data_IF_246912981605
#
_entry.id   IF_246912981605
#
_cell.length_a   1.000
_cell.length_b   1.000
_cell.length_c   1.000
_cell.angle_alpha   90.00
_cell.angle_beta   90.00
_cell.angle_gamma   90.00
#
_symmetry.space_group_name_H-M   'P 1'
#
loop_
_entity.id
_entity.type
_entity.pdbx_description
1 polymer ?
#
# COMPACT_ATOMS: atom_id res chain seq x y z
N UNK A 1 -14.29 -3.82 9.22
CA UNK A 1 -14.04 -3.44 7.59
C UNK A 1 -12.62 -3.81 7.61
N UNK A 2 -12.21 -3.89 6.10
CA UNK A 2 -10.19 -3.89 5.96
C UNK A 2 -10.25 -2.36 6.06
N UNK A 3 -8.84 -2.35 6.48
CA UNK A 3 -8.02 -1.80 6.22
C UNK A 3 -6.77 -1.65 5.33
N UNK A 4 -5.81 -1.21 4.77
CA UNK A 4 -4.85 -0.98 4.46
C UNK A 4 -3.54 -0.52 5.17
N UNK A 5 -2.78 -2.06 5.50
CA UNK A 5 -1.92 -1.56 6.52
C UNK A 5 0.00 -1.58 5.60
N UNK A 6 -0.26 -1.74 4.79
CA UNK A 6 1.24 -2.04 3.47
C UNK A 6 1.39 -2.33 2.34
N UNK A 7 2.34 -2.14 1.45
CA UNK A 7 2.23 -2.07 0.42
C UNK A 7 3.69 -3.40 -0.01
N UNK A 8 3.34 -4.46 -0.98
CA UNK A 8 5.10 -5.45 -1.46
C UNK A 8 4.95 -5.00 -2.52
N UNK A 9 5.89 -5.07 -3.11
CA UNK A 9 6.82 -4.87 -4.81
C UNK A 9 6.42 -6.45 -5.23
N UNK A 10 5.83 -6.83 -6.09
CA UNK A 10 5.51 -8.16 -6.40
C UNK A 10 6.72 -8.51 -7.17
N UNK A 11 7.28 -8.42 -7.72
CA UNK A 11 8.60 -8.25 -8.55
C UNK A 11 9.88 -8.69 -7.73
N UNK A 12 9.36 -8.22 -6.55
CA UNK A 12 10.93 -8.37 -5.54
C UNK A 12 10.59 -9.50 -3.63
N UNK A 13 9.15 -9.55 -4.03
CA UNK A 13 7.86 -9.77 -2.87
C UNK A 13 8.64 -8.86 -1.49
N UNK A 14 9.24 -8.02 -1.59
CA UNK A 14 9.59 -6.93 -0.58
C UNK A 14 8.36 -6.09 -0.06
N UNK A 15 8.39 -5.95 1.01
CA UNK A 15 7.93 -4.76 1.38
C UNK A 15 8.26 -3.42 1.60
N UNK A 16 7.50 -2.12 0.65
CA UNK A 16 8.11 -0.80 0.47
C UNK A 16 7.58 0.29 1.37
N UNK A 17 6.54 0.04 1.76
CA UNK A 17 5.68 1.00 2.50
C UNK A 17 4.49 0.36 3.87
N UNK A 18 4.79 0.75 4.70
CA UNK A 18 4.15 0.24 6.11
C UNK A 18 3.18 1.52 6.69
N UNK A 19 2.43 1.33 7.53
CA UNK A 19 1.92 2.02 7.89
C UNK A 19 2.51 2.63 9.71
N UNK A 20 2.19 3.26 9.92
CA UNK A 20 2.91 3.98 10.58
C UNK A 20 1.64 3.38 12.19
N UNK A 21 2.74 2.76 12.80
CA UNK A 21 1.69 1.99 14.23
C UNK A 21 1.92 0.99 13.88
N UNK A 22 1.97 -0.05 12.89
CA UNK A 22 2.25 -1.29 12.58
C UNK A 22 3.51 -1.68 12.84
N UNK A 23 3.78 -2.91 13.40
CA UNK A 23 5.22 -3.67 13.88
C UNK A 23 4.89 -4.38 12.71
N UNK A 24 5.98 -4.49 11.85
CA UNK A 24 6.14 -5.81 11.67
C UNK A 24 7.43 -7.19 11.79
N UNK A 25 7.07 -8.13 12.33
CA UNK A 25 8.34 -9.31 12.27
C UNK A 25 9.14 -9.27 10.67
N UNK A 26 8.95 -8.52 9.96
CA UNK A 26 9.52 -8.89 8.29
C UNK A 26 10.42 -8.22 8.38
N UNK A 27 12.22 -8.53 8.15
CA UNK A 27 13.26 -8.43 8.36
C UNK A 27 13.53 -7.26 7.15
N UNK A 28 12.81 -6.21 7.14
CA UNK A 28 12.97 -5.43 5.38
C UNK A 28 12.99 -3.86 5.47
N UNK A 29 13.59 -2.96 4.97
CA UNK A 29 13.83 -1.81 4.85
C UNK A 29 12.31 -1.15 4.17
N UNK A 30 11.40 -1.27 5.08
CA UNK A 30 9.69 -0.43 4.28
C UNK A 30 10.02 1.17 4.74
N UNK A 31 9.56 1.81 4.15
CA UNK A 31 9.32 3.64 4.40
C UNK A 31 8.30 3.34 4.89
N UNK A 32 8.20 4.06 6.40
CA UNK A 32 6.87 4.13 7.25
C UNK A 32 6.28 5.66 6.39
N UNK A 33 4.69 5.23 6.23
CA UNK A 33 4.13 6.28 5.50
C UNK A 33 2.83 6.51 6.72
N UNK A 34 2.39 7.63 6.84
CA UNK A 34 1.34 8.26 7.35
C UNK A 34 0.02 7.55 7.52
N UNK A 35 -0.20 7.19 5.82
CA UNK A 35 -1.49 6.92 5.23
C UNK A 35 -1.37 6.21 4.12
N UNK A 36 -2.19 4.81 3.71
CA UNK A 36 -2.57 4.09 2.56
C UNK A 36 -4.09 4.45 2.18
N UNK A 37 -3.72 5.03 1.13
CA UNK A 37 -5.65 5.61 0.45
C UNK A 37 -5.78 4.96 -0.79
N UNK A 38 -6.99 4.34 -1.17
CA UNK A 38 -7.28 3.19 -1.75
C UNK A 38 -8.04 4.78 -2.63
N UNK A 39 -7.45 4.82 -4.15
CA UNK A 39 -8.41 5.01 -5.31
C UNK A 39 -9.03 4.28 -6.33
N UNK A 40 -9.98 4.63 -6.54
CA UNK A 40 -10.32 3.77 -7.97
C UNK A 40 -10.61 5.18 -9.04
N UNK A 41 -9.50 4.49 -10.28
CA UNK A 41 -9.29 5.19 -11.26
C UNK A 41 -9.89 4.88 -12.51
N UNK A 42 -10.66 5.69 -12.84
CA UNK A 42 -11.41 4.98 -14.39
C UNK A 42 -10.33 5.53 -15.72
N UNK A 43 -9.84 4.88 -16.26
CA UNK A 43 -9.14 4.88 -17.39
C UNK A 43 -9.76 4.47 -18.97
N UNK A 44 -9.47 5.08 -19.91
CA UNK A 44 -10.03 4.14 -21.12
C UNK A 44 -9.97 2.88 -21.60
N UNK A 45 -9.02 2.17 -20.96
CA UNK A 45 -9.12 0.75 -20.65
C UNK A 45 -10.01 0.12 -19.27
N UNK A 46 -10.81 0.58 -18.83
CA UNK A 46 -11.58 0.31 -17.70
C UNK A 46 -10.79 0.85 -15.94
N UNK A 47 -11.63 0.21 -14.98
CA UNK A 47 -11.78 0.55 -13.75
C UNK A 47 -10.02 0.22 -13.47
N UNK A 48 -9.41 1.05 -12.64
CA UNK A 48 -8.16 0.92 -12.14
C UNK A 48 -7.64 0.98 -10.66
N UNK A 49 -7.42 -0.01 -9.64
CA UNK A 49 -7.23 0.04 -8.79
C UNK A 49 -5.61 0.94 -8.67
N UNK A 50 -5.75 1.94 -7.47
CA UNK A 50 -4.51 2.49 -7.31
C UNK A 50 -4.37 3.32 -5.98
N UNK A 51 -3.58 2.78 -5.01
CA UNK A 51 -3.08 3.58 -4.15
C UNK A 51 -2.09 4.82 -3.76
N UNK A 52 -2.61 5.66 -3.04
CA UNK A 52 -1.84 6.55 -2.55
C UNK A 52 -1.21 6.04 -1.27
N UNK A 53 0.32 6.84 -1.60
CA UNK A 53 0.85 6.59 -0.17
C UNK A 53 1.93 8.01 0.21
N UNK A 54 1.65 8.28 1.36
CA UNK A 54 2.58 10.27 1.54
C UNK A 54 3.41 9.43 2.36
N UNK A 55 4.91 10.01 2.00
CA UNK A 55 6.41 9.12 2.54
C UNK A 55 7.30 10.85 2.51
N UNK A 56 7.99 10.88 3.71
CA UNK A 56 8.72 12.16 3.85
C UNK A 56 8.12 13.37 3.02
N UNK A 57 7.10 13.62 2.82
CA UNK A 57 6.27 14.80 2.80
C UNK A 57 5.81 14.83 1.16
N UNK A 58 6.22 13.46 0.34
CA UNK A 58 5.75 13.56 -0.80
C UNK A 58 5.06 12.25 -1.04
N UNK A 59 4.00 12.45 -2.37
CA UNK A 59 3.03 11.18 -2.52
C UNK A 59 3.31 10.58 -3.27
N UNK A 60 3.28 9.49 -3.15
CA UNK A 60 3.47 8.02 -4.49
C UNK A 60 2.15 7.57 -4.91
N UNK A 61 1.95 7.40 -6.16
CA UNK A 61 0.89 6.70 -7.03
C UNK A 61 1.35 4.94 -6.73
N UNK A 62 0.37 4.58 -6.13
CA UNK A 62 1.28 2.57 -6.04
C UNK A 62 0.34 1.91 -7.02
N UNK A 63 0.65 1.36 -7.81
CA UNK A 63 -0.11 0.53 -9.17
C UNK A 63 -0.07 -0.50 -9.08
N UNK A 64 -1.92 -1.38 -8.41
CA UNK A 64 -1.80 -2.79 -8.32
C UNK A 64 -1.02 -3.79 -9.54
N UNK A 65 -0.95 -3.40 -10.62
CA UNK A 65 -0.21 -3.97 -11.67
C UNK A 65 0.79 -4.98 -11.28
N UNK A 66 1.92 -4.15 -10.46
CA UNK A 66 2.83 -4.74 -9.76
C UNK A 66 3.44 -4.56 -8.30
N UNK A 67 2.56 -4.22 -7.49
CA UNK A 67 2.15 -4.15 -6.53
C UNK A 67 1.17 -4.48 -5.64
N UNK A 68 1.22 -5.82 -4.64
CA UNK A 68 0.18 -5.95 -3.29
C UNK A 68 0.03 -5.21 -2.45
N UNK A 69 -1.11 -5.11 -1.73
CA UNK A 69 -1.52 -4.55 -0.56
C UNK A 69 -1.91 -5.33 0.60
N UNK A 70 -1.45 -5.27 1.24
CA UNK A 70 -2.11 -6.11 3.27
C UNK A 70 -3.01 -5.14 3.75
N UNK A 71 -4.09 -5.60 4.00
CA UNK A 71 -5.11 -5.09 4.86
C UNK A 71 -4.99 -5.96 6.36
N UNK A 72 -5.26 -4.93 7.07
CA UNK A 72 -5.61 -5.48 8.38
C UNK A 72 -7.24 -5.80 8.11
N UNK A 73 -7.67 -6.88 9.14
CA UNK A 73 -8.93 -7.85 8.59
C UNK A 73 -8.82 -7.83 10.10
N UNK A 74 -10.31 -6.27 10.57
CA UNK A 74 -10.81 -6.82 11.82
C UNK A 74 -12.41 -7.70 11.47
N UNK A 75 -12.33 -8.71 12.34
CA UNK A 75 -13.59 -9.73 12.37
C UNK A 75 -14.52 -8.49 12.79
N UNK A 76 -15.58 -8.05 12.37
CA UNK A 76 -16.30 -7.48 13.09
C UNK A 76 -17.58 -8.73 13.75
#
# INVERSE_FOLDING_TARGET
>A
MSKPIAVVNDNTGKLVYILEGYETNFPVVAEMTKEIKFQLQLGDFGEKQIYTVEVNGFSHTIDTDAYSVIYEVTDE
#
